data_IF_208468872828
#
_entry.id   IF_208468872828
#
_cell.length_a   1.000
_cell.length_b   1.000
_cell.length_c   1.000
_cell.angle_alpha   90.00
_cell.angle_beta   90.00
_cell.angle_gamma   90.00
#
_symmetry.space_group_name_H-M   'P 1'
#
loop_
_entity.id
_entity.type
_entity.pdbx_description
1 polymer ?
#
# COMPACT_ATOMS: atom_id res chain seq x y z
N UNK A 1 -69.14 -9.67 -43.80
CA UNK A 1 -69.88 -8.45 -43.22
C UNK A 1 -69.28 -8.13 -42.12
N UNK A 2 -68.33 -6.52 -41.76
CA UNK A 2 -68.25 -5.66 -43.03
C UNK A 2 -67.44 -4.70 -42.66
N UNK A 3 -67.23 -3.91 -43.80
CA UNK A 3 -65.71 -3.55 -43.45
C UNK A 3 -65.52 -2.01 -42.70
N UNK A 4 -64.52 -1.57 -42.95
CA UNK A 4 -64.24 0.29 -42.18
C UNK A 4 -64.07 0.36 -41.02
N UNK A 5 -62.97 0.50 -40.61
CA UNK A 5 -62.04 2.31 -40.41
C UNK A 5 -60.80 2.34 -40.49
N UNK A 6 -60.72 3.08 -41.66
CA UNK A 6 -59.46 3.78 -42.20
C UNK A 6 -58.98 4.92 -41.39
N UNK A 7 -57.68 5.27 -40.75
CA UNK A 7 -57.12 6.59 -40.62
C UNK A 7 -55.60 6.52 -40.79
N UNK A 8 -55.01 7.21 -41.75
CA UNK A 8 -53.71 7.54 -41.72
C UNK A 8 -52.86 7.04 -40.87
N UNK A 9 -51.59 6.62 -41.57
CA UNK A 9 -50.32 7.03 -40.61
C UNK A 9 -49.60 8.64 -41.62
N UNK A 10 -49.77 9.41 -41.11
CA UNK A 10 -48.70 10.53 -41.82
C UNK A 10 -47.25 10.80 -41.67
N UNK A 11 -46.70 10.24 -43.03
CA UNK A 11 -45.27 10.03 -43.55
C UNK A 11 -44.56 10.54 -42.57
N UNK A 12 -43.25 10.85 -42.25
CA UNK A 12 -42.67 11.43 -41.66
C UNK A 12 -40.97 11.83 -42.69
N UNK A 13 -40.90 12.77 -43.40
CA UNK A 13 -40.29 13.07 -44.19
C UNK A 13 -39.06 13.66 -43.61
N UNK A 14 -37.74 13.22 -43.89
CA UNK A 14 -36.50 13.94 -43.39
C UNK A 14 -35.99 14.50 -42.08
N UNK A 15 -35.27 13.03 -41.54
CA UNK A 15 -34.62 13.50 -40.19
C UNK A 15 -33.91 12.07 -39.56
N UNK A 16 -33.42 12.16 -40.17
CA UNK A 16 -32.25 10.78 -39.22
C UNK A 16 -31.62 11.68 -38.10
N UNK A 17 -32.61 11.63 -36.81
CA UNK A 17 -31.70 11.79 -35.54
C UNK A 17 -31.55 10.58 -35.02
N UNK A 18 -29.67 10.30 -35.36
CA UNK A 18 -29.01 9.55 -34.03
C UNK A 18 -29.07 9.94 -33.33
N UNK A 19 -29.37 8.88 -32.10
CA UNK A 19 -28.54 9.31 -30.78
C UNK A 19 -27.04 9.38 -30.55
N UNK A 20 -26.53 10.15 -30.80
CA UNK A 20 -25.21 10.73 -30.36
C UNK A 20 -25.19 10.66 -28.72
N UNK A 21 -24.89 9.11 -29.27
CA UNK A 21 -24.27 8.79 -27.28
C UNK A 21 -23.20 8.95 -27.02
N UNK A 22 -22.88 10.51 -26.38
CA UNK A 22 -22.38 11.41 -25.67
C UNK A 22 -21.45 9.87 -24.90
N UNK A 23 -20.38 9.47 -25.46
CA UNK A 23 -19.69 8.59 -24.50
C UNK A 23 -18.65 9.20 -23.86
N UNK A 24 -19.10 9.71 -22.77
CA UNK A 24 -18.61 10.37 -21.52
C UNK A 24 -17.29 9.15 -20.94
N UNK A 25 -16.40 9.26 -21.63
CA UNK A 25 -15.00 8.58 -21.27
C UNK A 25 -14.89 9.10 -20.00
N UNK A 26 -14.62 8.25 -19.04
CA UNK A 26 -14.30 8.60 -17.79
C UNK A 26 -12.75 8.98 -17.60
N UNK A 27 -12.60 10.30 -17.69
CA UNK A 27 -10.98 10.93 -17.75
C UNK A 27 -10.14 9.74 -16.98
N UNK A 28 -9.57 9.33 -18.09
CA UNK A 28 -8.49 8.78 -17.04
C UNK A 28 -7.57 9.37 -16.57
N UNK A 29 -7.58 9.69 -14.94
CA UNK A 29 -6.52 10.89 -14.49
C UNK A 29 -4.83 10.45 -15.13
N UNK A 30 -4.07 11.69 -15.56
CA UNK A 30 -2.80 10.91 -16.01
C UNK A 30 -1.93 10.39 -14.31
N UNK A 31 -1.81 9.79 -15.09
CA UNK A 31 -0.61 8.49 -13.73
C UNK A 31 0.68 9.17 -13.49
N UNK A 32 0.56 10.26 -12.94
CA UNK A 32 1.80 11.20 -12.10
C UNK A 32 1.01 12.35 -11.49
N UNK A 33 0.43 11.88 -10.62
CA UNK A 33 -0.08 12.82 -9.49
C UNK A 33 0.16 12.28 -8.35
N UNK A 34 1.10 12.29 -7.47
CA UNK A 34 1.18 12.30 -6.23
C UNK A 34 0.15 11.83 -4.96
N UNK A 35 -0.51 13.10 -5.13
CA UNK A 35 -1.92 12.88 -4.34
C UNK A 35 -2.43 11.30 -4.17
N UNK A 36 -2.21 10.71 -5.27
CA UNK A 36 -3.33 9.25 -5.53
C UNK A 36 -2.56 8.29 -4.50
N UNK A 37 -1.65 8.27 -4.67
CA UNK A 37 -0.27 6.93 -3.81
C UNK A 37 -0.53 7.60 -2.72
N UNK A 38 -0.66 8.78 -1.95
CA UNK A 38 -0.83 9.54 -0.74
C UNK A 38 -1.79 8.79 -0.48
N UNK A 39 -2.99 9.20 -1.07
CA UNK A 39 -4.39 8.91 -0.77
C UNK A 39 -4.76 7.50 -0.20
N UNK A 40 -4.19 6.58 -1.08
CA UNK A 40 -3.63 4.80 -1.16
C UNK A 40 -2.96 4.28 0.28
N UNK A 41 -2.34 5.04 0.35
CA UNK A 41 -1.24 4.82 2.01
C UNK A 41 -1.73 5.33 3.09
N UNK A 42 -2.86 6.25 2.84
CA UNK A 42 -3.41 6.60 4.47
C UNK A 42 -4.75 5.65 4.26
N UNK A 43 -4.80 4.84 3.25
CA UNK A 43 -6.64 3.68 3.13
C UNK A 43 -5.81 2.53 4.51
N UNK A 44 -6.49 2.76 5.46
CA UNK A 44 -5.89 2.13 6.73
C UNK A 44 -5.90 0.69 6.68
N UNK A 45 -7.14 0.24 5.50
CA UNK A 45 -7.42 -1.49 5.36
C UNK A 45 -5.87 -1.68 4.27
N UNK A 46 -5.63 -1.01 3.53
CA UNK A 46 -4.21 -1.20 2.89
C UNK A 46 -2.97 -1.15 3.78
N UNK A 47 -2.96 -0.36 4.65
CA UNK A 47 -2.04 -0.12 5.63
C UNK A 47 -1.93 -1.74 6.15
N UNK A 48 -2.97 -2.11 6.77
CA UNK A 48 -3.13 -3.12 7.96
C UNK A 48 -2.59 -4.32 7.05
N UNK A 49 -3.16 -4.37 5.33
CA UNK A 49 -2.63 -5.60 4.54
C UNK A 49 -1.14 -5.38 4.19
N UNK A 50 -0.69 -4.43 4.17
CA UNK A 50 1.15 -4.39 3.77
C UNK A 50 1.77 -5.06 5.08
N UNK A 51 1.01 -4.64 6.29
CA UNK A 51 1.82 -5.07 7.34
C UNK A 51 1.38 -6.59 7.42
N UNK A 52 0.49 -7.30 7.26
CA UNK A 52 -0.05 -8.51 6.90
C UNK A 52 0.92 -9.78 6.01
N UNK A 53 0.69 -8.36 4.62
CA UNK A 53 1.91 -9.05 3.67
C UNK A 53 3.36 -9.22 3.86
N UNK A 54 4.01 -8.35 4.44
CA UNK A 54 5.42 -8.25 5.15
C UNK A 54 5.51 -9.46 5.83
N UNK A 55 4.89 -9.88 6.67
CA UNK A 55 4.76 -11.45 7.88
C UNK A 55 4.87 -12.49 6.49
N UNK A 56 3.94 -12.46 5.01
CA UNK A 56 4.12 -13.70 4.60
C UNK A 56 5.17 -13.77 3.47
N UNK A 57 5.69 -12.40 2.96
CA UNK A 57 6.70 -12.08 1.93
C UNK A 57 8.25 -12.30 2.41
N UNK A 58 8.47 -11.94 3.83
CA UNK A 58 9.42 -12.11 4.38
C UNK A 58 10.04 -13.36 5.31
N UNK A 59 10.30 -14.85 5.12
CA UNK A 59 10.08 -15.33 5.48
C UNK A 59 11.29 -15.44 7.14
N UNK A 60 12.08 -14.20 7.08
CA UNK A 60 13.26 -14.25 8.26
C UNK A 60 12.31 -13.38 9.17
N UNK A 61 11.28 -12.76 9.07
CA UNK A 61 10.11 -12.56 10.33
C UNK A 61 9.79 -13.48 10.86
N UNK A 62 9.71 -14.77 10.90
CA UNK A 62 9.60 -16.16 11.32
C UNK A 62 10.70 -16.27 12.63
N UNK A 63 11.76 -15.51 12.68
CA UNK A 63 12.66 -15.76 13.70
C UNK A 63 12.57 -14.71 14.75
N UNK A 64 11.77 -13.63 14.65
CA UNK A 64 11.31 -12.31 15.54
C UNK A 64 10.44 -12.95 16.60
N UNK A 65 10.60 -12.44 17.65
CA UNK A 65 9.66 -12.52 19.02
C UNK A 65 7.93 -12.25 18.44
N UNK A 66 6.95 -12.58 18.77
CA UNK A 66 5.76 -11.23 18.26
C UNK A 66 5.99 -10.28 19.19
N UNK A 67 6.12 -9.69 20.19
CA UNK A 67 6.33 -8.20 20.33
C UNK A 67 7.06 -7.10 19.64
N UNK A 68 8.28 -7.94 18.80
CA UNK A 68 9.27 -7.09 18.03
C UNK A 68 8.19 -7.66 16.40
N UNK A 69 7.48 -8.38 16.24
CA UNK A 69 6.35 -8.42 15.02
C UNK A 69 5.46 -7.72 14.69
N UNK A 70 5.20 -7.15 15.76
CA UNK A 70 3.90 -6.20 16.22
C UNK A 70 4.46 -4.84 15.91
N UNK A 71 5.78 -4.51 16.97
CA UNK A 71 6.34 -3.38 16.41
C UNK A 71 7.00 -3.17 15.08
N UNK A 72 7.35 -3.93 14.46
CA UNK A 72 8.00 -4.24 13.00
C UNK A 72 7.00 -3.92 11.98
N UNK A 73 5.58 -4.34 11.96
CA UNK A 73 4.15 -4.16 11.45
C UNK A 73 3.64 -2.76 11.67
N UNK A 74 3.89 -1.85 12.95
CA UNK A 74 3.25 -0.57 13.06
C UNK A 74 4.57 0.24 12.62
N UNK A 75 5.99 0.29 12.92
CA UNK A 75 6.76 0.89 12.43
C UNK A 75 6.93 0.74 10.71
N UNK A 76 6.76 0.03 9.88
CA UNK A 76 6.40 -0.49 8.87
C UNK A 76 5.81 0.25 8.11
N UNK A 77 4.08 0.27 8.66
CA UNK A 77 3.06 1.14 8.40
C UNK A 77 3.50 2.51 8.48
N UNK A 78 3.71 3.05 9.53
CA UNK A 78 4.18 4.85 9.57
C UNK A 78 5.27 5.32 8.91
N UNK A 79 6.21 4.17 8.73
CA UNK A 79 7.79 4.81 7.77
C UNK A 79 6.97 4.70 6.42
N UNK A 80 5.94 3.57 5.60
CA UNK A 80 5.57 3.80 4.65
C UNK A 80 4.11 5.13 4.33
N UNK A 81 3.69 5.54 5.26
CA UNK A 81 2.89 6.47 5.23
C UNK A 81 3.69 8.03 5.39
N UNK A 82 5.13 8.39 6.08
CA UNK A 82 6.01 9.51 6.10
C UNK A 82 6.24 9.23 4.29
N UNK A 83 7.11 8.25 3.81
CA UNK A 83 7.24 8.09 2.76
C UNK A 83 6.84 8.70 2.01
N UNK A 84 5.76 8.12 1.99
CA UNK A 84 4.50 8.51 0.56
C UNK A 84 4.67 9.75 0.55
N UNK A 85 4.21 10.49 1.65
CA UNK A 85 4.16 11.99 1.97
C UNK A 85 5.17 12.38 1.07
N UNK A 86 6.59 12.21 1.11
CA UNK A 86 7.50 13.03 0.23
C UNK A 86 7.76 11.95 -0.80
N UNK A 87 7.56 11.01 -0.93
CA UNK A 87 7.64 10.50 -2.80
C UNK A 87 9.06 9.38 -2.54
N UNK A 88 9.03 9.55 -1.49
CA UNK A 88 10.92 8.98 -1.48
C UNK A 88 10.52 7.53 -0.40
N UNK A 89 11.05 6.24 -1.03
CA UNK A 89 10.60 4.80 -0.09
C UNK A 89 12.32 4.82 0.88
N UNK A 90 13.46 5.41 0.34
CA UNK A 90 14.60 5.13 1.12
C UNK A 90 14.81 4.54 2.47
N UNK A 91 14.00 5.74 3.56
CA UNK A 91 13.73 5.47 4.80
C UNK A 91 13.24 3.85 5.16
N UNK A 92 11.96 3.35 4.07
CA UNK A 92 11.39 2.30 4.49
C UNK A 92 12.02 1.05 4.21
N UNK A 93 12.98 1.04 3.26
CA UNK A 93 13.80 -0.39 2.78
C UNK A 93 14.73 -0.13 3.46
N UNK A 94 15.51 1.06 4.12
CA UNK A 94 16.68 1.01 5.34
C UNK A 94 15.80 0.34 6.80
N UNK A 95 14.78 0.43 7.00
CA UNK A 95 14.08 0.23 8.04
C UNK A 95 13.63 -1.62 7.90
N UNK A 96 13.28 -2.44 6.73
CA UNK A 96 13.30 -3.32 6.39
C UNK A 96 14.73 -4.02 7.00
N UNK A 97 15.99 -3.52 6.52
CA UNK A 97 17.01 -3.88 6.07
C UNK A 97 17.58 -3.93 8.16
N UNK A 98 16.99 -3.10 8.58
CA UNK A 98 17.63 -2.75 9.95
C UNK A 98 16.80 -4.33 10.95
N UNK A 99 15.57 -4.08 10.61
CA UNK A 99 15.08 -5.12 11.24
C UNK A 99 15.36 -6.55 10.74
N UNK A 100 15.72 -6.86 9.82
CA UNK A 100 16.79 -8.03 8.90
C UNK A 100 17.82 -8.40 9.84
N UNK A 101 18.68 -7.33 10.20
CA UNK A 101 19.27 -7.74 11.58
C UNK A 101 19.20 -7.86 12.69
N UNK A 102 18.36 -7.42 13.00
CA UNK A 102 17.22 -7.66 14.34
C UNK A 102 17.45 -9.37 14.40
N UNK A 103 16.44 -9.77 13.27
CA UNK A 103 16.31 -11.01 13.08
C UNK A 103 17.57 -12.24 12.97
N UNK A 104 18.39 -11.83 12.54
CA UNK A 104 19.85 -12.59 12.46
C UNK A 104 20.56 -12.81 13.61
N UNK A 105 20.49 -11.52 14.43
CA UNK A 105 20.62 -11.48 16.09
C UNK A 105 19.93 -12.49 16.60
N UNK A 106 18.32 -12.23 16.48
CA UNK A 106 17.49 -13.68 17.20
C UNK A 106 17.64 -15.08 16.75
N UNK A 107 18.28 -15.28 15.49
CA UNK A 107 18.31 -16.66 14.83
C UNK A 107 19.60 -17.03 15.17
N UNK A 108 20.34 -16.58 16.01
CA UNK A 108 21.99 -17.13 16.84
C UNK A 108 21.18 -16.37 18.16
N UNK A 109 20.89 -17.57 19.10
CA UNK A 109 20.74 -17.42 20.64
C UNK A 109 21.95 -17.06 21.43
N UNK A 110 23.23 -17.46 20.76
CA UNK A 110 24.77 -16.86 21.49
C UNK A 110 25.36 -15.79 21.25
N UNK A 111 24.62 -15.13 20.32
CA UNK A 111 24.80 -14.07 19.64
C UNK A 111 24.22 -13.01 20.39
N UNK A 112 22.29 -13.22 20.29
CA UNK A 112 21.97 -12.49 21.11
C UNK A 112 22.39 -12.25 22.59
N UNK A 113 22.71 -13.58 23.34
CA UNK A 113 23.25 -13.56 24.55
C UNK A 113 24.24 -13.18 24.78
N UNK A 114 25.35 -12.42 23.99
CA UNK A 114 26.46 -11.76 24.07
C UNK A 114 25.79 -10.54 23.95
N UNK A 115 25.21 -9.79 22.83
CA UNK A 115 24.54 -8.57 22.85
C UNK A 115 24.12 -8.07 23.87
N UNK A 116 22.95 -9.03 25.01
CA UNK A 116 22.50 -8.89 26.24
C UNK A 116 23.35 -8.65 27.12
N UNK A 117 24.60 -9.28 27.26
CA UNK A 117 25.13 -9.38 27.96
C UNK A 117 26.09 -8.02 28.35
N UNK A 118 25.69 -7.09 29.33
CA UNK A 118 26.35 -5.75 29.81
C UNK A 118 27.80 -5.72 29.35
N UNK A 119 28.30 -4.99 28.66
CA UNK A 119 29.50 -3.72 28.27
C UNK A 119 29.73 -2.98 29.76
N UNK A 120 30.09 -3.93 30.51
CA UNK A 120 30.86 -3.27 32.05
C UNK A 120 32.13 -2.28 31.63
N UNK A 121 32.71 -1.82 30.43
CA UNK A 121 33.67 -1.01 30.18
C UNK A 121 33.32 0.00 30.23
N UNK A 122 33.77 1.25 31.38
CA UNK A 122 33.01 3.10 31.30
C UNK A 122 33.82 3.32 29.91
N UNK A 123 33.49 4.04 29.22
CA UNK A 123 33.94 4.28 27.71
C UNK A 123 34.46 5.91 28.39
N UNK A 124 34.62 6.18 29.61
CA UNK A 124 35.32 7.40 30.01
C UNK A 124 36.67 7.37 30.20
N UNK A 125 36.99 7.01 29.91
CA UNK A 125 38.84 6.82 29.81
C UNK A 125 39.63 8.28 28.76
N UNK A 126 40.15 8.97 29.75
CA UNK A 126 40.36 10.04 28.95
C UNK A 126 41.85 9.49 28.51
N UNK A 127 42.05 9.51 26.67
CA UNK A 127 43.39 9.21 26.08
C UNK A 127 44.24 9.80 26.57
#
# INVERSE_FOLDING_TARGET
MMCSSSNSVPACPNGCCSPSIGSGRPLRPPASSPPALVALVHDEALVERFAAALVTVLPWVAFLPDTDRETFATEAADTLRACASIGRFTALADLIDNWRNTAEIWSDPSLAASLAAEVSTPLDQPV
#
